data_IF_910161866362
#
_entry.id   IF_910161866362
#
_cell.length_a   1.000
_cell.length_b   1.000
_cell.length_c   1.000
_cell.angle_alpha   90.00
_cell.angle_beta   90.00
_cell.angle_gamma   90.00
#
_symmetry.space_group_name_H-M   'P 1'
#
loop_
_entity.id
_entity.type
_entity.pdbx_description
1 polymer ?
#
# COMPACT_ATOMS: atom_id res chain seq x y z
N UNK A 1 30.80 22.61 -29.47
CA UNK A 1 29.83 21.81 -29.15
C UNK A 1 30.59 20.50 -30.08
N UNK A 2 30.75 19.35 -29.43
CA UNK A 2 30.66 18.18 -30.13
C UNK A 2 28.98 17.88 -30.57
N UNK A 3 29.55 17.22 -32.18
CA UNK A 3 28.38 17.54 -32.62
C UNK A 3 27.45 16.11 -32.05
N UNK A 4 26.19 16.33 -32.05
CA UNK A 4 25.24 15.34 -31.55
C UNK A 4 25.22 13.96 -32.27
N UNK A 5 25.30 12.62 -31.47
CA UNK A 5 25.46 11.52 -32.00
C UNK A 5 23.96 11.54 -32.41
N UNK A 6 24.01 10.89 -34.01
CA UNK A 6 22.60 10.66 -34.30
C UNK A 6 22.40 9.25 -34.70
N UNK A 7 20.76 8.93 -33.91
CA UNK A 7 19.98 7.84 -34.34
C UNK A 7 18.68 8.15 -34.96
N UNK A 8 18.69 6.64 -36.02
CA UNK A 8 17.51 7.20 -36.81
C UNK A 8 16.63 5.16 -36.16
N UNK A 9 15.54 5.25 -36.05
CA UNK A 9 14.92 4.60 -35.31
C UNK A 9 13.41 4.33 -36.41
N UNK A 10 12.78 2.82 -36.32
CA UNK A 10 11.77 2.58 -36.57
C UNK A 10 10.69 2.60 -35.64
N UNK A 11 9.21 2.89 -36.15
CA UNK A 11 8.59 3.17 -34.72
C UNK A 11 7.42 2.39 -35.56
N UNK A 12 6.79 1.63 -34.68
CA UNK A 12 5.14 1.23 -35.27
C UNK A 12 4.18 1.99 -35.52
N UNK A 13 3.19 1.73 -36.05
CA UNK A 13 2.06 2.71 -35.97
C UNK A 13 1.54 3.51 -34.90
N UNK A 14 1.06 2.56 -33.75
CA UNK A 14 0.95 3.02 -32.38
C UNK A 14 1.83 3.84 -31.39
N UNK A 15 3.31 3.08 -31.81
CA UNK A 15 4.04 3.98 -30.58
C UNK A 15 4.55 5.76 -31.79
N UNK A 16 4.15 5.34 -32.93
CA UNK A 16 4.24 6.92 -33.92
C UNK A 16 3.23 7.72 -33.45
N UNK A 17 2.21 7.59 -33.12
CA UNK A 17 0.86 7.80 -33.38
C UNK A 17 1.09 8.54 -31.61
N UNK A 18 1.23 7.56 -30.43
CA UNK A 18 1.65 8.32 -29.42
C UNK A 18 2.79 9.33 -29.14
N UNK A 19 3.65 9.28 -30.16
CA UNK A 19 4.94 10.15 -30.20
C UNK A 19 3.76 11.60 -30.46
N UNK A 20 3.14 11.65 -32.28
CA UNK A 20 2.94 12.49 -32.50
C UNK A 20 1.74 13.29 -31.56
N UNK A 21 1.28 12.88 -30.19
CA UNK A 21 0.42 13.14 -29.76
C UNK A 21 0.52 14.01 -28.10
N UNK A 22 2.02 13.37 -27.78
CA UNK A 22 2.95 13.85 -26.80
C UNK A 22 3.91 14.87 -27.24
N UNK A 23 4.01 14.61 -28.36
CA UNK A 23 5.07 16.06 -28.87
C UNK A 23 4.10 17.19 -28.88
N UNK A 24 2.72 17.53 -29.36
CA UNK A 24 1.39 17.96 -29.60
C UNK A 24 1.27 18.79 -28.25
N UNK A 25 1.02 17.88 -27.33
CA UNK A 25 0.63 18.08 -25.89
C UNK A 25 1.45 19.13 -24.88
N UNK A 26 3.25 18.31 -25.29
CA UNK A 26 4.01 19.29 -24.14
C UNK A 26 4.69 20.10 -25.21
N UNK A 27 4.47 20.50 -26.36
CA UNK A 27 5.19 21.36 -27.68
C UNK A 27 6.42 21.80 -27.56
N UNK A 28 7.27 20.57 -27.81
CA UNK A 28 8.43 20.21 -27.91
C UNK A 28 8.87 19.45 -29.02
N UNK A 29 10.27 19.18 -29.46
CA UNK A 29 10.45 18.56 -31.07
C UNK A 29 10.97 17.04 -30.42
N UNK A 30 10.73 16.10 -31.58
CA UNK A 30 10.81 14.92 -31.48
C UNK A 30 12.10 14.40 -31.18
N UNK A 31 13.20 15.23 -30.93
CA UNK A 31 14.54 15.16 -30.49
C UNK A 31 14.61 15.09 -28.91
N UNK A 32 14.04 15.94 -28.50
CA UNK A 32 13.63 16.75 -27.37
C UNK A 32 12.78 15.77 -26.29
N UNK A 33 11.74 15.76 -26.87
CA UNK A 33 10.68 14.13 -26.46
C UNK A 33 11.55 13.08 -26.21
N UNK A 34 12.47 12.69 -26.90
CA UNK A 34 13.14 11.49 -27.15
C UNK A 34 14.12 11.17 -26.14
N UNK A 35 15.11 12.63 -25.71
CA UNK A 35 15.62 12.69 -24.54
C UNK A 35 15.28 12.83 -23.11
N UNK A 36 13.98 12.88 -23.43
CA UNK A 36 13.15 13.22 -22.03
C UNK A 36 12.92 12.05 -21.59
N UNK A 37 11.99 11.24 -22.74
CA UNK A 37 11.46 10.27 -22.36
C UNK A 37 12.69 8.37 -21.71
N UNK A 38 14.03 8.97 -22.91
CA UNK A 38 15.35 7.91 -22.58
C UNK A 38 15.68 8.18 -20.89
N UNK A 39 15.68 9.73 -20.81
CA UNK A 39 16.52 10.27 -19.45
C UNK A 39 15.07 9.55 -17.95
N UNK A 40 13.89 10.20 -18.69
CA UNK A 40 12.96 9.47 -17.87
C UNK A 40 12.82 8.42 -17.47
N UNK A 41 13.28 7.24 -18.53
CA UNK A 41 12.89 5.89 -18.31
C UNK A 41 14.39 5.23 -17.64
N UNK A 42 15.70 5.92 -18.11
CA UNK A 42 16.46 5.40 -17.51
C UNK A 42 16.54 5.67 -15.79
N UNK A 43 16.14 6.60 -15.46
CA UNK A 43 15.74 7.18 -13.63
C UNK A 43 15.08 6.56 -13.16
N UNK A 44 13.90 5.99 -13.70
CA UNK A 44 12.62 5.69 -13.01
C UNK A 44 12.41 4.01 -13.46
N UNK A 45 12.92 3.33 -14.50
CA UNK A 45 12.77 1.92 -14.82
C UNK A 45 12.54 1.12 -13.42
N UNK A 46 13.84 1.06 -12.86
CA UNK A 46 13.79 0.40 -11.31
C UNK A 46 12.59 0.22 -10.77
N UNK A 47 11.69 1.84 -11.15
CA UNK A 47 10.19 1.88 -9.83
C UNK A 47 9.26 1.44 -11.28
N UNK A 48 9.37 1.03 -12.38
CA UNK A 48 8.88 -0.08 -13.67
C UNK A 48 8.81 -1.53 -13.09
N UNK A 49 8.67 -1.89 -11.49
CA UNK A 49 7.99 -3.12 -11.33
C UNK A 49 6.76 -3.34 -11.51
N UNK A 50 6.01 -4.28 -12.06
CA UNK A 50 4.78 -4.73 -11.53
C UNK A 50 4.33 -4.16 -10.06
N UNK A 51 5.02 -4.52 -9.10
CA UNK A 51 5.35 -4.96 -7.48
C UNK A 51 4.99 -3.36 -7.22
N UNK A 52 5.96 -2.56 -7.90
CA UNK A 52 6.41 -1.17 -7.32
C UNK A 52 4.81 -0.20 -8.13
N UNK A 53 4.35 -0.57 -8.92
CA UNK A 53 3.55 0.24 -9.54
C UNK A 53 2.22 0.04 -9.19
N UNK A 54 1.94 -1.33 -8.65
CA UNK A 54 0.50 -1.59 -7.74
C UNK A 54 0.35 -0.84 -6.64
N UNK A 55 1.74 -0.72 -5.43
CA UNK A 55 1.81 -0.34 -4.65
C UNK A 55 1.87 1.74 -4.17
N UNK A 56 2.48 1.89 -5.91
CA UNK A 56 2.37 3.66 -5.87
C UNK A 56 0.65 3.93 -6.23
N UNK A 57 0.20 3.26 -6.92
CA UNK A 57 -1.43 3.69 -7.32
C UNK A 57 -2.33 3.54 -6.30
N UNK A 58 -1.89 2.88 -5.11
CA UNK A 58 -2.30 2.38 -3.73
C UNK A 58 -2.04 3.16 -2.94
N UNK A 59 -0.91 4.12 -3.20
CA UNK A 59 -0.61 4.89 -1.77
C UNK A 59 -1.40 6.15 -2.52
N UNK A 60 -1.53 6.66 -3.88
CA UNK A 60 -2.20 7.61 -4.52
C UNK A 60 -3.75 7.71 -4.19
N UNK A 61 -4.36 6.49 -4.20
CA UNK A 61 -5.79 6.25 -4.38
C UNK A 61 -5.89 6.83 -2.50
N UNK A 62 -5.47 6.25 -1.88
CA UNK A 62 -5.32 6.44 -0.38
C UNK A 62 -4.91 7.75 0.11
N UNK A 63 -4.50 8.63 -0.87
CA UNK A 63 -3.65 9.69 -0.06
C UNK A 63 -4.43 11.03 -0.61
N UNK A 64 -4.92 10.78 -1.93
CA UNK A 64 -5.84 11.73 -2.40
C UNK A 64 -6.72 11.56 -2.04
N UNK A 65 -7.60 10.48 -1.43
CA UNK A 65 -9.21 10.06 -0.95
C UNK A 65 -8.99 11.34 0.32
N UNK A 66 -7.64 11.78 1.12
CA UNK A 66 -8.07 12.40 2.17
C UNK A 66 -8.35 11.66 3.48
N UNK A 67 -8.22 10.49 3.25
CA UNK A 67 -8.78 9.09 4.19
C UNK A 67 -7.58 8.38 5.13
N UNK A 68 -6.35 8.66 4.75
CA UNK A 68 -4.70 8.78 4.87
C UNK A 68 -4.20 9.85 5.14
N UNK A 69 -2.94 9.68 6.38
CA UNK A 69 -2.08 10.28 6.36
C UNK A 69 -1.00 9.95 6.87
N UNK A 70 0.54 10.51 6.47
CA UNK A 70 1.54 10.14 6.61
C UNK A 70 2.18 10.17 7.57
N UNK A 71 2.76 9.37 8.27
CA UNK A 71 2.94 9.61 10.36
C UNK A 71 3.94 8.68 10.48
N UNK A 72 4.81 9.12 10.67
CA UNK A 72 6.49 9.09 11.34
C UNK A 72 6.18 7.90 12.31
N UNK A 73 6.98 6.35 12.16
CA UNK A 73 6.81 5.33 13.10
C UNK A 73 6.80 5.98 14.75
N UNK A 74 7.61 6.73 15.08
CA UNK A 74 7.85 7.10 16.35
C UNK A 74 6.85 7.62 17.13
N UNK A 75 6.20 8.63 16.29
CA UNK A 75 4.84 9.45 16.57
C UNK A 75 3.41 8.20 16.76
N UNK A 76 3.42 7.24 16.01
CA UNK A 76 2.38 6.51 16.13
C UNK A 76 2.84 5.73 17.31
N UNK A 77 3.88 5.31 17.58
CA UNK A 77 4.50 4.53 18.55
C UNK A 77 3.86 5.28 20.10
N UNK A 78 4.55 6.55 20.34
CA UNK A 78 3.99 7.46 21.06
C UNK A 78 2.67 7.57 21.72
N UNK A 79 1.96 7.99 20.30
CA UNK A 79 0.41 8.08 20.21
C UNK A 79 -0.37 6.39 21.16
N UNK A 80 0.39 5.21 21.08
CA UNK A 80 -0.17 4.05 21.00
C UNK A 80 -0.08 3.85 22.40
N UNK A 81 1.18 4.18 23.02
CA UNK A 81 1.80 4.30 23.98
C UNK A 81 1.01 4.94 25.20
N UNK A 82 0.90 6.78 24.87
CA UNK A 82 -0.37 6.89 25.43
C UNK A 82 -1.52 6.46 25.66
N UNK A 83 -2.49 6.30 24.52
CA UNK A 83 -3.79 5.21 25.01
C UNK A 83 -3.78 3.88 25.80
N UNK A 84 -2.56 3.66 25.92
CA UNK A 84 -2.54 2.42 26.93
C UNK A 84 -2.58 3.25 28.30
N UNK A 85 -2.45 4.27 28.97
CA UNK A 85 -2.89 5.01 30.01
C UNK A 85 -3.86 4.60 31.02
N UNK A 86 -4.26 3.77 31.99
CA UNK A 86 -5.42 3.33 32.25
C UNK A 86 -6.96 4.22 32.49
N UNK A 87 -6.60 5.77 32.12
CA UNK A 87 -7.74 6.26 32.63
C UNK A 87 -8.58 5.91 30.99
N UNK A 88 -8.03 5.95 29.79
CA UNK A 88 -8.61 5.95 28.59
C UNK A 88 -8.49 4.78 27.88
N UNK A 89 -7.81 3.37 28.19
CA UNK A 89 -7.56 2.35 27.74
C UNK A 89 -8.82 2.36 26.85
N UNK A 90 -9.74 1.42 27.93
CA UNK A 90 -11.14 0.44 27.42
C UNK A 90 -11.79 1.68 26.29
N UNK A 91 -11.47 3.05 26.85
CA UNK A 91 -12.73 3.22 25.75
C UNK A 91 -12.11 3.66 24.63
N UNK A 92 -10.59 4.01 24.17
CA UNK A 92 -9.96 3.88 22.86
C UNK A 92 -9.94 2.42 22.30
N UNK A 93 -9.75 1.00 22.95
CA UNK A 93 -9.89 0.23 22.56
C UNK A 93 -11.56 -0.64 22.13
N UNK A 94 -12.75 -0.10 22.67
CA UNK A 94 -13.57 0.18 22.40
C UNK A 94 -14.32 0.99 21.06
N UNK A 95 -13.69 2.31 21.06
CA UNK A 95 -14.01 2.74 19.50
C UNK A 95 -12.98 2.32 18.35
N UNK A 96 -12.08 1.57 18.72
CA UNK A 96 -11.19 0.91 17.83
C UNK A 96 -12.15 -0.19 17.53
N UNK A 97 -12.00 -0.96 17.88
CA UNK A 97 -13.83 -1.84 17.69
C UNK A 97 -14.54 -1.82 16.77
N UNK A 98 -15.41 -0.12 17.34
CA UNK A 98 -16.47 0.51 16.68
C UNK A 98 -15.72 0.42 14.98
N UNK A 99 -14.57 1.27 14.85
CA UNK A 99 -13.81 1.57 13.53
C UNK A 99 -13.55 0.49 12.51
N UNK A 100 -12.89 -0.82 13.11
CA UNK A 100 -12.92 -1.70 12.75
C UNK A 100 -14.00 -2.39 12.09
N UNK A 101 -15.45 -2.23 12.57
CA UNK A 101 -16.61 -3.00 12.17
C UNK A 101 -16.79 -1.96 11.01
N UNK A 102 -16.47 -0.69 11.32
CA UNK A 102 -17.07 0.54 10.26
C UNK A 102 -16.36 0.04 9.44
N UNK A 103 -15.45 -0.11 8.75
CA UNK A 103 -14.10 -0.18 7.84
C UNK A 103 -14.95 -1.80 7.22
N UNK A 104 -14.77 -3.31 7.66
CA UNK A 104 -15.64 -4.11 7.32
C UNK A 104 -16.44 -3.61 6.24
N UNK A 105 -17.94 -2.73 6.46
CA UNK A 105 -18.92 -1.76 6.24
C UNK A 105 -18.87 -1.60 4.37
N UNK A 106 -16.95 -0.78 5.07
CA UNK A 106 -16.75 0.20 3.80
C UNK A 106 -16.41 -0.53 2.66
N UNK A 107 -15.51 -1.52 2.93
CA UNK A 107 -14.68 -2.33 2.45
C UNK A 107 -15.17 -3.89 1.80
N UNK A 108 -16.60 -3.52 1.82
CA UNK A 108 -17.48 -5.11 1.28
C UNK A 108 -17.17 -5.48 -0.63
N UNK A 109 -16.91 -4.46 -1.36
CA UNK A 109 -16.81 -3.74 -2.53
C UNK A 109 -15.34 -4.24 -2.88
N UNK A 110 -14.50 -4.10 -2.17
CA UNK A 110 -12.90 -3.40 -2.29
C UNK A 110 -12.28 -5.24 -1.74
N UNK A 111 -12.51 -5.34 -0.36
CA UNK A 111 -12.21 -6.81 0.04
C UNK A 111 -13.03 -8.10 -0.10
N UNK A 112 -12.32 -9.05 -0.94
CA UNK A 112 -12.86 -10.08 -1.25
C UNK A 112 -12.46 -11.66 -0.71
N UNK A 113 -11.21 -10.91 -0.28
CA UNK A 113 -10.16 -12.44 0.36
C UNK A 113 -9.39 -11.51 1.86
N UNK A 114 -9.14 -12.51 2.74
CA UNK A 114 -8.18 -12.26 3.73
C UNK A 114 -6.69 -11.69 3.42
N UNK A 115 -6.14 -11.89 1.89
CA UNK A 115 -4.79 -11.85 1.44
C UNK A 115 -5.06 -10.68 1.02
N UNK A 116 -6.86 -10.11 0.58
CA UNK A 116 -6.56 -8.89 -0.02
C UNK A 116 -6.87 -7.06 1.61
N UNK A 117 -7.52 -8.06 2.48
CA UNK A 117 -7.21 -7.29 3.25
C UNK A 117 -6.00 -7.04 4.07
N UNK A 118 -5.27 -7.94 3.85
CA UNK A 118 -3.76 -7.62 4.74
C UNK A 118 -3.06 -6.73 3.76
N UNK A 119 -2.79 -7.02 2.85
CA UNK A 119 -2.09 -6.26 1.07
C UNK A 119 -2.77 -4.73 1.76
N UNK A 120 -4.02 -4.46 1.58
CA UNK A 120 -4.27 -3.17 2.34
C UNK A 120 -3.56 -2.23 3.23
N UNK A 121 -3.54 -3.11 4.14
CA UNK A 121 -2.59 -2.67 5.43
C UNK A 121 -1.39 -3.00 5.60
N UNK A 122 -0.51 -4.10 4.90
CA UNK A 122 0.49 -4.08 4.96
C UNK A 122 1.40 -2.44 4.07
N UNK A 123 0.09 -2.21 3.00
CA UNK A 123 0.40 -0.86 2.23
C UNK A 123 0.23 0.34 3.11
N UNK A 124 -0.86 0.44 4.29
CA UNK A 124 -0.72 1.30 5.33
C UNK A 124 0.68 0.93 6.54
N UNK A 125 1.48 -0.17 6.22
CA UNK A 125 2.65 0.58 7.15
C UNK A 125 2.52 -0.49 8.40
N UNK A 126 1.52 -0.86 8.61
CA UNK A 126 1.10 -1.45 10.26
C UNK A 126 2.11 -2.58 10.23
N UNK A 127 2.48 -3.52 9.51
CA UNK A 127 2.76 -4.89 9.31
C UNK A 127 3.69 -4.60 8.10
N UNK A 128 4.95 -5.61 8.36
CA UNK A 128 5.41 -6.80 6.90
C UNK A 128 4.72 -8.22 7.02
N UNK A 129 3.93 -8.29 5.71
CA UNK A 129 3.18 -9.32 5.68
C UNK A 129 4.56 -10.67 5.21
N UNK A 130 4.40 -11.90 5.34
CA UNK A 130 5.37 -13.26 4.95
C UNK A 130 4.38 -14.34 4.68
N UNK A 131 4.10 -14.38 3.62
CA UNK A 131 3.60 -15.58 2.97
C UNK A 131 4.04 -16.72 3.08
N UNK A 132 3.53 -17.72 4.37
CA UNK A 132 4.47 -19.09 4.60
C UNK A 132 3.31 -20.27 3.82
N UNK A 133 2.15 -19.84 3.46
CA UNK A 133 1.37 -20.86 2.46
C UNK A 133 0.39 -20.33 1.86
N UNK A 134 -0.55 -20.47 1.07
CA UNK A 134 -1.79 -20.33 0.60
C UNK A 134 -2.82 -19.59 1.19
N UNK A 135 -2.69 -20.31 2.57
CA UNK A 135 -3.84 -20.15 3.93
C UNK A 135 -2.79 -19.65 4.99
N UNK A 136 -1.98 -19.07 5.12
CA UNK A 136 -1.15 -19.01 6.25
C UNK A 136 -0.17 -17.47 6.44
N UNK A 137 0.24 -16.43 7.36
CA UNK A 137 0.46 -15.88 6.95
C UNK A 137 1.12 -15.37 8.14
N UNK A 138 2.56 -14.79 8.06
CA UNK A 138 2.94 -14.16 9.50
C UNK A 138 2.97 -12.64 9.73
N UNK A 139 2.42 -11.86 10.14
CA UNK A 139 2.53 -10.43 10.34
C UNK A 139 3.52 -9.66 10.97
N UNK A 140 4.72 -9.39 10.77
CA UNK A 140 5.83 -8.53 11.67
C UNK A 140 5.41 -7.37 11.91
N UNK A 141 5.38 -7.13 13.23
CA UNK A 141 4.96 -5.44 13.81
C UNK A 141 6.26 -4.73 14.48
N UNK A 142 6.24 -3.83 14.68
CA UNK A 142 6.97 -2.87 15.20
C UNK A 142 6.92 -2.61 16.88
N UNK A 143 5.87 -2.99 17.51
CA UNK A 143 5.84 -3.55 19.05
C UNK A 143 4.50 -4.17 19.35
N UNK A 144 4.66 -4.38 20.42
CA UNK A 144 3.43 -5.07 21.12
C UNK A 144 2.24 -4.42 21.62
N UNK A 145 2.47 -3.10 21.47
CA UNK A 145 1.25 -2.46 21.46
C UNK A 145 0.67 -1.89 20.54
N UNK A 146 1.60 -2.22 19.02
CA UNK A 146 0.98 -2.27 17.52
C UNK A 146 0.44 -3.40 17.03
N UNK A 147 1.14 -4.86 18.00
CA UNK A 147 0.12 -5.87 17.12
C UNK A 147 -1.04 -5.96 18.41
N UNK A 148 -1.25 -5.81 19.20
CA UNK A 148 -2.65 -5.92 19.87
C UNK A 148 -3.84 -4.97 19.24
N UNK A 149 -3.35 -3.32 18.72
CA UNK A 149 -3.65 -2.96 18.07
C UNK A 149 -4.30 -3.60 16.62
N UNK A 150 -3.54 -4.16 15.56
CA UNK A 150 -3.84 -4.44 14.39
C UNK A 150 -4.45 -6.14 14.64
N UNK A 151 -4.29 -6.80 15.45
CA UNK A 151 -4.69 -8.17 16.32
C UNK A 151 -6.48 -7.35 16.34
N UNK A 152 -6.53 -6.57 17.28
CA UNK A 152 -7.96 -6.17 17.55
C UNK A 152 -9.27 -5.82 16.17
N UNK A 153 -8.21 -4.77 15.59
CA UNK A 153 -8.31 -4.38 14.05
C UNK A 153 -9.05 -6.06 13.39
N UNK A 154 -8.05 -6.80 13.19
CA UNK A 154 -8.20 -8.13 12.41
C UNK A 154 -9.55 -8.94 12.56
N UNK A 155 -9.37 -9.30 14.02
CA UNK A 155 -10.82 -9.78 14.82
C UNK A 155 -12.11 -9.45 14.52
N UNK A 156 -11.88 -7.63 14.85
CA UNK A 156 -13.40 -7.14 14.57
C UNK A 156 -13.49 -6.94 13.02
N UNK A 157 -12.96 -7.09 12.00
CA UNK A 157 -12.86 -7.04 10.84
C UNK A 157 -13.63 -8.19 9.99
N UNK A 158 -12.40 -9.01 10.32
CA UNK A 158 -13.05 -10.40 9.86
C UNK A 158 -14.59 -10.99 10.33
N UNK A 159 -14.60 -10.93 11.85
CA UNK A 159 -16.14 -11.35 12.19
C UNK A 159 -17.22 -10.50 11.27
N UNK A 160 -17.02 -9.39 10.95
CA UNK A 160 -17.85 -8.42 10.44
C UNK A 160 -18.04 -8.52 9.01
N UNK A 161 -16.75 -9.03 8.40
CA UNK A 161 -16.99 -9.08 6.69
C UNK A 161 -17.41 -10.97 6.74
N UNK A 162 -17.61 -11.64 7.67
CA UNK A 162 -17.71 -12.76 7.66
C UNK A 162 -16.91 -13.85 7.05
N UNK A 163 -15.74 -13.33 7.25
CA UNK A 163 -14.28 -14.42 7.23
C UNK A 163 -13.95 -15.26 8.14
N UNK A 164 -13.52 -16.45 7.95
CA UNK A 164 -13.22 -17.16 9.15
C UNK A 164 -11.69 -17.53 9.13
N UNK A 165 -10.98 -17.00 9.80
CA UNK A 165 -9.57 -16.42 10.23
C UNK A 165 -9.01 -17.25 12.23
N UNK A 166 -7.92 -18.14 12.04
CA UNK A 166 -7.49 -18.40 13.21
C UNK A 166 -6.04 -17.36 12.85
N UNK A 167 -6.01 -16.56 13.87
CA UNK A 167 -4.88 -15.74 14.67
C UNK A 167 -4.23 -16.18 15.85
N UNK A 168 -3.16 -16.38 15.78
CA UNK A 168 -2.14 -17.12 16.91
C UNK A 168 -0.91 -15.48 17.46
N UNK A 169 -1.17 -15.33 18.36
CA UNK A 169 0.00 -14.24 18.75
C UNK A 169 1.38 -15.33 18.59
N UNK A 170 2.04 -14.48 18.37
CA UNK A 170 4.01 -14.71 19.21
C UNK A 170 4.16 -13.76 19.83
N UNK A 171 5.11 -13.44 19.99
CA UNK A 171 6.06 -12.13 20.15
C UNK A 171 6.01 -10.71 19.44
N UNK A 172 6.62 -10.35 18.73
CA UNK A 172 5.78 -9.72 18.30
C UNK A 172 5.61 -9.67 16.44
N UNK A 173 4.64 -10.62 16.51
CA UNK A 173 4.46 -11.35 15.40
C UNK A 173 2.76 -12.05 15.10
N UNK A 174 1.77 -11.68 14.74
CA UNK A 174 0.62 -12.47 14.26
C UNK A 174 1.14 -13.65 13.35
N UNK A 175 0.26 -14.86 13.71
CA UNK A 175 0.21 -15.52 12.77
C UNK A 175 -1.26 -15.78 12.33
N UNK A 176 -1.42 -15.66 10.84
CA UNK A 176 -3.25 -15.94 10.48
C UNK A 176 -3.11 -16.52 9.92
N UNK A 177 -3.98 -17.71 9.83
CA UNK A 177 -4.37 -18.69 9.21
C UNK A 177 -6.01 -18.91 8.93
N UNK A 178 -6.11 -19.25 7.13
CA UNK A 178 -7.64 -19.18 6.69
C UNK A 178 -8.41 -20.93 6.96
N UNK A 179 -9.16 -20.51 7.32
CA UNK A 179 -10.14 -21.95 7.13
C UNK A 179 -10.99 -22.37 6.24
#
# INVERSE_FOLDING_TARGET
MKNPVRITIALDSETYELLQKMKKEMRVSKSELMRNALRFYCENKDMIDAYMKSKVEFYIDMLCSGEHMILDVDHWLLFLNLLESPSEKNTFWDKHREIARAHADQLKGKVRSIEDLLERLEACNFFRKIKNSENEFTLVLGSETAKEFVKIFLEEFLASAGLNASIKENLAKLRVTFN
#
